data_IF_483395514825
#
_entry.id   IF_483395514825
#
_cell.length_a   1.000
_cell.length_b   1.000
_cell.length_c   1.000
_cell.angle_alpha   90.00
_cell.angle_beta   90.00
_cell.angle_gamma   90.00
#
_symmetry.space_group_name_H-M   'P 1'
#
loop_
_entity.id
_entity.type
_entity.pdbx_description
1 polymer ?
#
# COMPACT_ATOMS: atom_id res chain seq x y z
N UNK A 1 19.57 5.49 -22.14
CA UNK A 1 19.80 5.01 -20.93
C UNK A 1 19.61 3.80 -20.06
N UNK A 2 20.75 3.85 -19.82
CA UNK A 2 20.23 2.08 -19.24
C UNK A 2 19.09 2.47 -18.03
N UNK A 3 18.38 1.35 -17.52
CA UNK A 3 17.29 1.20 -16.90
C UNK A 3 17.47 1.50 -15.52
N UNK A 4 18.56 1.52 -14.61
CA UNK A 4 18.90 1.78 -13.82
C UNK A 4 19.26 3.49 -13.44
N UNK A 5 20.12 4.17 -14.46
CA UNK A 5 20.56 5.49 -14.49
C UNK A 5 18.90 6.47 -14.59
N UNK A 6 18.60 5.79 -15.08
CA UNK A 6 17.06 5.90 -15.71
C UNK A 6 16.22 5.98 -14.34
N UNK A 7 15.95 5.38 -13.77
CA UNK A 7 15.55 5.07 -11.75
C UNK A 7 15.93 5.81 -10.97
N UNK A 8 17.54 6.21 -10.97
CA UNK A 8 18.12 7.29 -10.12
C UNK A 8 17.18 8.85 -10.50
N UNK A 9 17.33 8.60 -11.85
CA UNK A 9 16.64 10.15 -12.28
C UNK A 9 15.53 10.80 -11.91
N UNK A 10 14.68 9.47 -12.16
CA UNK A 10 13.22 9.29 -11.57
C UNK A 10 12.59 9.74 -10.47
N UNK A 11 13.39 8.84 -9.53
CA UNK A 11 14.07 9.37 -7.98
C UNK A 11 14.00 10.93 -7.67
N UNK A 12 15.26 11.58 -8.26
CA UNK A 12 16.03 12.51 -8.37
C UNK A 12 14.71 13.63 -8.17
N UNK A 13 14.30 13.58 -9.68
CA UNK A 13 12.80 14.28 -9.87
C UNK A 13 11.58 13.99 -9.15
N UNK A 14 11.12 13.18 -8.66
CA UNK A 14 10.51 13.23 -7.68
C UNK A 14 10.54 13.65 -6.25
N UNK A 15 11.82 13.03 -6.05
CA UNK A 15 11.78 13.91 -4.50
C UNK A 15 11.80 15.34 -4.56
N UNK A 16 12.31 16.11 -5.47
CA UNK A 16 12.19 17.64 -6.36
C UNK A 16 10.77 17.93 -6.38
N UNK A 17 9.92 17.23 -6.63
CA UNK A 17 8.45 17.64 -6.75
C UNK A 17 7.50 17.45 -5.39
N UNK A 18 7.92 16.35 -4.87
CA UNK A 18 6.88 15.49 -3.77
C UNK A 18 7.70 16.08 -2.22
N UNK A 19 9.31 16.01 -2.53
CA UNK A 19 10.09 16.23 -1.01
C UNK A 19 10.50 14.33 -0.92
N UNK A 20 11.27 14.54 0.66
CA UNK A 20 11.89 13.21 0.37
C UNK A 20 10.63 12.06 1.14
N UNK A 21 9.76 12.52 1.63
CA UNK A 21 8.62 11.61 2.66
C UNK A 21 7.05 12.41 2.04
N UNK A 22 6.49 11.16 1.44
CA UNK A 22 4.93 12.03 1.44
C UNK A 22 4.23 11.00 2.20
N UNK A 23 3.52 11.99 3.34
CA UNK A 23 3.24 11.55 4.81
C UNK A 23 2.08 10.49 4.39
N UNK A 24 2.16 9.43 5.29
CA UNK A 24 1.03 8.16 5.36
C UNK A 24 -0.10 8.58 6.11
N UNK A 25 -1.59 8.94 5.27
CA UNK A 25 -2.84 9.18 5.38
C UNK A 25 -3.43 8.47 6.26
N UNK A 26 -3.27 7.32 6.72
CA UNK A 26 -3.76 6.68 7.43
C UNK A 26 -3.67 6.23 9.11
N UNK A 27 -4.76 7.11 9.59
CA UNK A 27 -4.67 7.04 10.98
C UNK A 27 -4.83 5.79 11.80
N UNK A 28 -3.63 5.53 12.94
CA UNK A 28 -3.89 4.83 14.06
C UNK A 28 -2.98 4.95 15.19
N UNK A 29 -3.03 4.56 16.17
CA UNK A 29 -2.76 4.49 17.42
C UNK A 29 -0.86 3.73 17.12
N UNK A 30 0.05 4.11 17.62
CA UNK A 30 1.58 3.77 17.07
C UNK A 30 1.72 2.37 18.17
N UNK A 31 0.92 2.34 19.66
CA UNK A 31 0.95 1.46 20.40
C UNK A 31 0.44 0.45 19.86
N UNK A 32 -0.61 0.58 18.93
CA UNK A 32 -1.36 -0.53 18.39
C UNK A 32 -1.45 -0.94 16.43
N UNK A 33 -0.04 -1.72 16.31
CA UNK A 33 0.02 -1.50 15.30
C UNK A 33 -0.90 -2.72 13.99
N UNK A 34 -1.80 -3.38 15.02
CA UNK A 34 -3.10 -4.40 14.11
C UNK A 34 -4.10 -2.92 13.69
N UNK A 35 -4.21 -1.79 14.43
CA UNK A 35 -4.88 -1.07 13.16
C UNK A 35 -4.51 -0.42 12.13
N UNK A 36 -3.12 -0.14 11.96
CA UNK A 36 -2.56 0.35 10.75
C UNK A 36 -2.67 -0.89 9.70
N UNK A 37 -2.35 -2.43 10.10
CA UNK A 37 -2.63 -3.04 9.08
C UNK A 37 -4.25 -3.56 8.70
N UNK A 38 -5.12 -3.56 9.67
CA UNK A 38 -6.55 -3.20 9.49
C UNK A 38 -7.41 -2.07 8.13
N UNK A 39 -6.54 -1.03 8.74
CA UNK A 39 -6.65 0.42 8.14
C UNK A 39 -6.08 -0.12 6.46
N UNK A 40 -5.17 -0.61 6.38
CA UNK A 40 -4.85 -0.91 4.75
C UNK A 40 -5.26 -1.97 4.53
N UNK A 41 -5.74 -2.99 5.12
CA UNK A 41 -6.95 -3.73 4.45
C UNK A 41 -8.12 -2.98 4.12
N UNK A 42 -8.39 -2.33 4.65
CA UNK A 42 -9.75 -1.52 4.57
C UNK A 42 -9.46 -0.49 3.63
N UNK A 43 -8.50 -0.02 2.69
CA UNK A 43 -8.02 1.22 1.95
C UNK A 43 -8.02 0.48 0.52
N UNK A 44 -8.48 -1.03 0.80
CA UNK A 44 -8.29 -1.86 -1.04
C UNK A 44 -9.52 -1.27 -1.85
N UNK A 45 -9.69 -0.38 -2.80
CA UNK A 45 -10.61 -0.07 -3.32
C UNK A 45 -11.33 0.74 -2.74
N UNK A 46 -10.87 2.03 -2.18
CA UNK A 46 -11.05 3.08 -1.09
C UNK A 46 -10.20 3.65 -1.10
N UNK A 47 -10.56 5.03 -0.64
CA UNK A 47 -10.07 6.39 -0.67
C UNK A 47 -9.34 6.41 0.94
N UNK A 48 -8.16 6.67 1.54
CA UNK A 48 -7.53 7.04 2.61
C UNK A 48 -8.71 7.77 3.83
N UNK A 49 -9.18 8.83 3.09
CA UNK A 49 -10.45 9.43 3.85
C UNK A 49 -11.76 8.66 4.34
N UNK A 50 -12.19 8.39 3.65
CA UNK A 50 -13.63 7.20 3.82
C UNK A 50 -12.74 6.21 5.21
N UNK A 51 -11.44 5.57 4.81
CA UNK A 51 -11.35 4.95 6.20
C UNK A 51 -10.76 5.59 7.18
N UNK A 52 -10.35 6.72 7.32
CA UNK A 52 -9.73 7.43 8.19
C UNK A 52 -11.14 7.87 9.00
N UNK A 53 -12.36 8.05 8.38
CA UNK A 53 -13.36 8.48 9.20
C UNK A 53 -14.02 7.10 9.60
N UNK A 54 -13.83 5.70 8.98
CA UNK A 54 -14.82 4.69 9.66
C UNK A 54 -13.83 4.06 11.01
N UNK A 55 -12.21 4.13 10.25
CA UNK A 55 -11.55 3.64 12.05
C UNK A 55 -11.74 4.68 13.28
N UNK A 56 -11.87 6.05 12.65
CA UNK A 56 -12.22 7.19 13.86
C UNK A 56 -13.31 6.45 15.21
N UNK A 57 -14.70 5.87 14.80
CA UNK A 57 -15.39 5.87 15.38
C UNK A 57 -15.16 3.73 15.81
N UNK A 58 -14.25 3.20 14.68
CA UNK A 58 -14.12 1.58 14.70
C UNK A 58 -13.42 1.40 15.82
N UNK A 59 -12.04 2.16 16.18
CA UNK A 59 -10.67 1.68 17.02
C UNK A 59 -11.10 2.26 18.91
N UNK A 60 -12.33 3.20 18.30
CA UNK A 60 -12.64 3.00 20.23
C UNK A 60 -14.24 1.56 20.47
N UNK A 61 -14.48 1.90 19.59
CA UNK A 61 -15.52 0.47 19.63
C UNK A 61 -14.51 -1.55 20.08
N UNK A 62 -13.59 -1.25 19.16
CA UNK A 62 -12.85 -2.23 18.64
C UNK A 62 -11.14 -1.91 19.30
N UNK A 63 -11.33 -1.36 20.36
CA UNK A 63 -10.27 -0.83 21.63
C UNK A 63 -8.77 -1.88 21.71
N UNK A 64 -9.13 -3.69 21.63
CA UNK A 64 -8.15 -4.49 21.48
C UNK A 64 -8.76 -4.96 20.04
N UNK A 65 -7.08 -6.31 19.45
CA UNK A 65 -7.24 -7.16 18.79
C UNK A 65 -8.11 -8.43 19.61
N UNK A 66 -8.43 -8.67 21.02
CA UNK A 66 -9.71 -9.48 21.59
C UNK A 66 -10.77 -9.04 20.72
N UNK A 67 -10.81 -7.68 20.68
CA UNK A 67 -12.69 -7.16 19.89
C UNK A 67 -12.93 -7.75 18.87
N UNK A 68 -11.29 -7.24 18.01
CA UNK A 68 -11.55 -7.78 16.41
C UNK A 68 -11.86 -9.26 16.40
N UNK A 69 -11.07 -9.77 16.88
CA UNK A 69 -11.36 -11.26 16.96
C UNK A 69 -12.54 -11.76 17.30
N UNK A 70 -13.25 -11.40 18.45
CA UNK A 70 -14.87 -11.72 18.66
C UNK A 70 -15.56 -11.07 18.27
N UNK A 71 -15.20 -10.51 17.39
CA UNK A 71 -16.73 -9.08 17.10
C UNK A 71 -17.50 -10.51 15.78
N UNK A 72 -18.94 -10.29 16.02
CA UNK A 72 -19.99 -10.54 15.34
C UNK A 72 -19.60 -9.53 13.87
N UNK A 73 -19.64 -10.72 13.14
CA UNK A 73 -19.33 -10.57 11.39
C UNK A 73 -20.44 -9.35 10.60
N UNK A 74 -21.45 -9.97 11.16
CA UNK A 74 -22.56 -8.94 11.15
C UNK A 74 -22.38 -7.65 11.41
N UNK A 75 -21.83 -7.33 12.87
CA UNK A 75 -22.18 -5.52 13.34
C UNK A 75 -20.72 -5.43 13.08
N UNK A 76 -19.61 -6.04 12.34
CA UNK A 76 -18.56 -5.09 12.28
C UNK A 76 -18.94 -4.76 10.39
N UNK A 77 -19.63 -6.02 9.38
CA UNK A 77 -20.22 -5.34 8.34
C UNK A 77 -20.93 -4.18 8.44
N UNK A 78 -21.73 -3.73 9.67
CA UNK A 78 -22.18 -2.42 9.72
C UNK A 78 -21.11 -1.68 9.72
N UNK A 79 -20.48 -1.76 11.10
CA UNK A 79 -19.84 -0.57 11.63
C UNK A 79 -18.51 -0.04 10.15
N UNK A 80 -18.23 -1.16 9.25
CA UNK A 80 -17.10 -0.83 7.96
C UNK A 80 -18.16 -0.39 6.88
N UNK A 81 -19.28 -0.66 6.68
CA UNK A 81 -20.08 -0.81 5.44
C UNK A 81 -19.49 0.37 4.11
N UNK A 82 -18.94 1.24 4.41
CA UNK A 82 -19.37 2.62 3.75
C UNK A 82 -17.34 2.46 3.30
N UNK A 83 -16.44 1.59 3.59
CA UNK A 83 -15.42 1.23 2.85
C UNK A 83 -15.15 0.42 1.47
N UNK A 84 -16.43 0.16 1.34
CA UNK A 84 -16.81 -1.21 0.16
C UNK A 84 -16.79 -2.91 0.28
N UNK A 85 -16.83 -3.66 -0.50
CA UNK A 85 -16.78 -5.05 -0.21
C UNK A 85 -16.80 -5.46 1.18
N UNK A 86 -17.07 -4.87 1.71
CA UNK A 86 -17.57 -4.58 3.85
C UNK A 86 -17.88 -6.16 4.05
N UNK A 87 -18.36 -7.20 3.00
CA UNK A 87 -18.22 -8.32 3.79
C UNK A 87 -17.30 -9.27 3.91
N UNK A 88 -16.52 -9.39 3.05
CA UNK A 88 -14.70 -9.82 2.97
C UNK A 88 -14.03 -9.38 3.81
N UNK A 89 -14.00 -8.03 3.59
CA UNK A 89 -13.09 -6.86 4.52
C UNK A 89 -13.73 -7.44 6.31
N UNK A 90 -14.69 -7.71 6.28
CA UNK A 90 -15.02 -8.12 8.11
C UNK A 90 -14.42 -9.35 8.07
N UNK A 91 -14.97 -10.49 7.85
CA UNK A 91 -14.49 -11.74 7.80
C UNK A 91 -13.17 -11.80 7.88
N UNK A 92 -12.44 -10.97 6.77
CA UNK A 92 -10.65 -10.60 6.95
C UNK A 92 -10.23 -10.56 7.71
N UNK A 93 -10.65 -9.46 8.32
CA UNK A 93 -10.43 -8.92 9.96
C UNK A 93 -10.33 -9.63 11.09
N UNK A 94 -11.50 -10.32 11.05
CA UNK A 94 -11.62 -10.93 12.32
C UNK A 94 -10.78 -12.33 11.97
N UNK A 95 -10.76 -12.93 10.91
CA UNK A 95 -9.95 -13.97 10.80
C UNK A 95 -8.71 -13.88 10.70
N UNK A 96 -7.88 -12.63 10.20
CA UNK A 96 -6.56 -11.96 10.75
C UNK A 96 -6.32 -11.64 11.90
N UNK A 97 -7.43 -10.92 13.08
CA UNK A 97 -7.16 -10.95 14.33
C UNK A 97 -6.76 -12.58 14.94
N UNK A 98 -7.88 -13.14 15.01
CA UNK A 98 -7.82 -14.51 15.35
C UNK A 98 -6.26 -15.02 14.90
N UNK A 99 -5.73 -15.10 14.07
CA UNK A 99 -4.39 -15.99 13.52
C UNK A 99 -3.33 -14.50 14.18
N UNK A 100 -3.34 -13.60 14.39
CA UNK A 100 -2.51 -12.77 14.79
C UNK A 100 -2.16 -13.40 16.96
N UNK A 101 -3.86 -13.26 17.07
CA UNK A 101 -3.44 -14.22 18.47
C UNK A 101 -2.81 -15.26 18.72
N UNK A 102 -3.51 -16.40 18.04
CA UNK A 102 -3.05 -17.69 17.90
C UNK A 102 -1.66 -18.33 17.65
N UNK A 103 -1.44 -17.83 16.32
CA UNK A 103 0.08 -17.83 15.59
C UNK A 103 1.34 -16.52 15.87
N UNK A 104 1.00 -15.38 15.91
CA UNK A 104 1.97 -14.53 16.32
C UNK A 104 1.88 -14.01 17.69
N UNK A 105 1.30 -14.51 18.67
CA UNK A 105 1.57 -13.79 19.98
C UNK A 105 0.68 -12.33 19.89
N UNK A 106 -0.48 -12.20 19.32
CA UNK A 106 -0.73 -11.04 19.48
C UNK A 106 -0.01 -9.44 18.32
N UNK A 107 1.42 -9.83 18.05
CA UNK A 107 2.26 -9.24 17.21
C UNK A 107 2.20 -9.17 15.39
N UNK A 108 2.24 -8.63 14.44
CA UNK A 108 2.30 -8.13 13.18
C UNK A 108 3.68 -9.30 12.99
N UNK A 109 3.62 -10.03 12.49
CA UNK A 109 4.70 -10.49 11.62
C UNK A 109 6.19 -9.46 10.55
N UNK A 110 7.22 -9.96 11.03
CA UNK A 110 8.50 -8.42 10.30
C UNK A 110 8.71 -9.88 9.43
N UNK A 111 7.92 -10.85 8.92
CA UNK A 111 8.88 -11.44 7.64
C UNK A 111 7.62 -11.57 6.66
N UNK A 112 8.23 -10.60 5.42
CA UNK A 112 6.71 -10.90 4.43
C UNK A 112 5.94 -11.90 4.01
N UNK A 113 6.57 -12.95 3.82
CA UNK A 113 5.96 -14.21 3.49
C UNK A 113 4.96 -15.01 4.66
N UNK A 114 5.42 -14.54 6.21
CA UNK A 114 4.45 -14.44 7.31
C UNK A 114 2.93 -13.91 6.88
N UNK A 115 3.15 -12.12 6.72
CA UNK A 115 2.64 -11.22 6.53
C UNK A 115 1.35 -12.00 5.41
N UNK A 116 1.98 -12.45 4.03
CA UNK A 116 0.97 -12.68 3.35
C UNK A 116 0.17 -13.83 3.88
N UNK A 117 0.29 -14.80 4.65
CA UNK A 117 -0.25 -15.76 5.01
C UNK A 117 -1.53 -15.29 5.87
N UNK A 118 -1.75 -14.11 6.44
CA UNK A 118 -2.62 -13.47 7.28
C UNK A 118 -4.01 -13.58 6.59
N UNK A 119 -5.16 -13.86 7.17
CA UNK A 119 -6.21 -13.58 6.04
C UNK A 119 -6.24 -12.33 5.17
N UNK A 120 -7.00 -12.11 4.53
CA UNK A 120 -6.74 -10.64 3.71
C UNK A 120 -5.59 -10.02 3.32
N UNK A 121 -4.44 -10.09 3.32
CA UNK A 121 -3.27 -9.28 3.47
C UNK A 121 -2.87 -10.06 1.83
N UNK A 122 -3.25 -9.52 1.09
CA UNK A 122 -2.13 -9.60 -0.18
C UNK A 122 -0.72 -9.00 -0.14
N UNK A 123 0.46 -9.16 -1.53
CA UNK A 123 1.91 -8.71 -1.59
C UNK A 123 1.78 -7.25 -1.31
N UNK A 124 0.69 -6.47 -1.71
CA UNK A 124 0.85 -5.17 -1.59
C UNK A 124 0.35 -4.42 -0.02
N UNK A 125 -0.58 -5.38 0.43
CA UNK A 125 -0.49 -5.20 1.88
C UNK A 125 0.51 -5.30 2.87
N UNK A 126 1.26 -6.68 2.40
CA UNK A 126 1.94 -6.93 2.85
C UNK A 126 3.10 -5.70 3.25
N UNK A 127 3.77 -5.48 1.30
CA UNK A 127 4.65 -4.47 1.18
C UNK A 127 4.22 -3.20 2.06
N UNK A 128 2.85 -3.05 2.19
CA UNK A 128 3.01 -1.57 2.52
C UNK A 128 3.26 -1.50 4.47
N UNK A 129 2.34 -2.96 5.04
CA UNK A 129 2.84 -2.82 6.52
C UNK A 129 4.21 -3.08 6.38
N UNK A 130 4.94 -3.86 5.95
CA UNK A 130 6.24 -3.93 6.44
C UNK A 130 7.18 -2.62 6.57
N UNK A 131 7.23 -2.10 5.31
CA UNK A 131 7.87 -0.99 5.13
C UNK A 131 7.82 0.08 6.29
N UNK A 132 6.32 0.72 6.17
CA UNK A 132 5.37 1.46 7.25
C UNK A 132 5.78 0.80 8.67
N UNK A 133 5.67 -0.44 9.28
CA UNK A 133 6.02 -0.39 10.86
C UNK A 133 7.22 -0.96 11.02
N UNK A 134 8.23 -1.25 10.48
CA UNK A 134 9.45 -2.24 10.35
C UNK A 134 10.77 -1.64 9.86
N UNK A 135 10.46 -0.38 8.93
CA UNK A 135 11.36 0.23 8.13
C UNK A 135 12.14 -0.59 7.17
N UNK A 136 11.41 -1.51 6.36
CA UNK A 136 11.99 -3.08 5.96
C UNK A 136 11.68 -2.45 4.30
N UNK A 137 12.58 -1.80 3.56
CA UNK A 137 11.89 -2.03 2.21
C UNK A 137 11.30 -3.12 1.41
N UNK A 138 10.30 -2.88 1.00
CA UNK A 138 9.45 -3.49 0.21
C UNK A 138 8.82 -2.79 -1.04
N UNK A 139 8.84 -3.69 -2.10
CA UNK A 139 8.15 -2.90 -3.28
C UNK A 139 6.58 -3.02 -2.92
N UNK A 140 5.84 -2.32 -3.66
CA UNK A 140 4.69 -2.19 -3.48
C UNK A 140 4.11 -1.95 -4.97
N UNK A 141 3.24 -2.92 -5.87
CA UNK A 141 3.02 -2.92 -7.03
C UNK A 141 1.47 -2.67 -7.29
N UNK A 142 1.03 -1.05 -7.53
CA UNK A 142 -0.37 -0.93 -7.52
C UNK A 142 -0.52 -0.73 -9.39
N UNK A 143 -1.65 -0.24 -9.36
CA UNK A 143 -1.87 0.24 -10.50
C UNK A 143 -1.38 1.27 -11.42
N UNK A 144 -1.40 2.24 -10.41
CA UNK A 144 -0.55 3.21 -10.56
C UNK A 144 1.37 2.67 -10.83
N UNK A 145 1.94 2.17 -10.01
CA UNK A 145 3.01 2.29 -9.89
C UNK A 145 3.45 1.16 -11.56
N UNK A 146 2.58 -0.31 -11.68
CA UNK A 146 2.55 -0.99 -12.76
C UNK A 146 2.53 -0.41 -14.54
N UNK A 147 1.34 0.60 -14.29
CA UNK A 147 1.27 1.35 -15.75
C UNK A 147 2.41 2.68 -16.09
N UNK A 148 2.87 3.15 -15.14
CA UNK A 148 3.75 4.07 -14.56
C UNK A 148 5.19 3.25 -15.02
N UNK A 149 5.56 2.72 -14.52
CA UNK A 149 6.52 1.63 -14.80
C UNK A 149 7.01 1.21 -16.32
N UNK A 150 5.27 0.50 -16.34
CA UNK A 150 5.64 -0.23 -17.90
C UNK A 150 6.04 0.99 -18.89
N UNK A 151 5.53 2.18 -18.87
CA UNK A 151 5.74 3.28 -19.69
C UNK A 151 7.07 3.64 -19.47
N UNK A 152 7.94 4.12 -18.49
CA UNK A 152 8.98 4.39 -17.92
C UNK A 152 10.26 2.94 -18.70
N UNK A 153 10.22 2.08 -18.36
CA UNK A 153 11.21 1.32 -18.54
C UNK A 153 10.69 0.09 -19.93
N UNK A 154 9.65 -0.23 -20.43
CA UNK A 154 8.75 -0.89 -21.73
C UNK A 154 9.06 -1.92 -21.24
N UNK A 155 8.41 -2.24 -19.70
CA UNK A 155 8.41 -3.81 -19.53
C UNK A 155 7.67 -4.88 -20.26
N UNK A 156 6.55 -3.91 -20.65
CA UNK A 156 5.24 -4.87 -21.86
C UNK A 156 4.95 -6.80 -21.10
N UNK A 157 4.23 -6.05 -20.03
CA UNK A 157 3.35 -7.16 -19.38
C UNK A 157 2.87 -6.31 -18.02
N UNK A 158 1.64 -7.26 -18.14
CA UNK A 158 0.86 -7.04 -17.25
C UNK A 158 0.62 -7.79 -15.58
N UNK A 159 1.54 -8.77 -15.84
CA UNK A 159 1.71 -9.53 -14.71
C UNK A 159 2.46 -8.82 -13.38
N UNK A 160 1.72 -8.56 -12.46
CA UNK A 160 2.23 -7.59 -11.12
C UNK A 160 3.38 -8.11 -10.32
N UNK A 161 3.56 -9.00 -10.72
CA UNK A 161 4.73 -10.30 -10.02
C UNK A 161 6.01 -9.79 -10.98
N UNK A 162 6.14 -9.76 -12.15
CA UNK A 162 7.07 -9.40 -13.43
C UNK A 162 7.08 -8.41 -13.12
N UNK A 163 6.40 -7.51 -12.67
CA UNK A 163 7.19 -5.95 -12.51
C UNK A 163 7.32 -5.40 -11.25
N UNK A 164 6.96 -6.30 -9.97
CA UNK A 164 7.53 -6.47 -8.39
C UNK A 164 9.01 -6.75 -8.70
N UNK A 165 9.60 -7.67 -9.70
CA UNK A 165 10.70 -8.17 -9.69
C UNK A 165 11.85 -7.44 -10.58
N UNK A 166 11.25 -7.20 -11.78
CA UNK A 166 12.18 -6.16 -12.83
C UNK A 166 12.06 -4.73 -11.82
N UNK A 167 11.36 -4.37 -11.36
CA UNK A 167 11.20 -3.07 -10.87
C UNK A 167 12.44 -3.31 -9.17
N UNK A 168 12.78 -4.78 -8.47
CA UNK A 168 13.50 -4.85 -7.42
C UNK A 168 15.00 -4.64 -7.79
N UNK A 169 15.21 -4.70 -9.59
CA UNK A 169 16.45 -4.95 -10.22
C UNK A 169 17.11 -3.63 -10.59
N UNK A 170 16.04 -2.65 -11.18
CA UNK A 170 16.06 -1.37 -11.59
C UNK A 170 15.85 -0.44 -10.13
N UNK A 171 15.44 -0.43 -9.85
CA UNK A 171 15.78 0.94 -8.40
C UNK A 171 15.86 0.07 -7.31
N UNK A 172 17.08 1.24 -6.34
CA UNK A 172 17.49 1.03 -5.79
C UNK A 172 16.68 0.61 -4.53
N UNK A 173 17.01 -0.67 -3.51
CA UNK A 173 16.41 -1.05 -2.68
C UNK A 173 15.67 0.03 -1.89
N UNK A 174 17.09 1.04 -1.25
CA UNK A 174 16.61 2.10 -0.59
C UNK A 174 15.19 3.34 -0.88
N UNK A 175 14.84 3.32 -2.55
CA UNK A 175 14.01 3.47 -2.74
C UNK A 175 12.93 3.00 -2.97
N UNK A 176 12.43 1.63 -2.56
CA UNK A 176 11.50 0.95 -2.91
C UNK A 176 9.95 1.68 -2.50
N UNK A 177 9.92 2.26 -1.48
CA UNK A 177 8.94 2.81 -1.04
C UNK A 177 8.80 4.14 -1.20
N UNK A 178 10.04 5.17 -1.45
CA UNK A 178 9.84 6.53 -1.95
C UNK A 178 9.05 5.95 -3.75
N UNK A 179 9.24 5.11 -4.25
CA UNK A 179 8.91 4.92 -5.42
C UNK A 179 7.90 4.55 -5.30
N UNK A 180 7.11 3.95 -4.73
CA UNK A 180 5.84 3.55 -4.53
C UNK A 180 4.95 4.77 -4.62
N UNK A 181 5.52 5.17 -3.21
CA UNK A 181 4.30 6.47 -2.43
C UNK A 181 4.65 7.31 -3.77
N UNK A 182 5.44 7.83 -4.42
CA UNK A 182 6.00 9.20 -5.01
C UNK A 182 5.45 8.89 -7.05
N UNK A 183 5.36 7.11 -6.95
CA UNK A 183 4.69 7.01 -8.28
C UNK A 183 3.00 6.82 -8.24
N UNK A 184 2.78 6.51 -7.09
CA UNK A 184 1.15 6.61 -6.85
C UNK A 184 0.57 8.40 -7.35
N UNK A 185 1.60 9.19 -6.70
CA UNK A 185 1.33 10.50 -6.37
C UNK A 185 1.40 10.88 -7.64
N UNK A 186 2.04 10.53 -8.43
CA UNK A 186 2.27 11.29 -9.95
C UNK A 186 1.08 10.66 -11.00
N UNK A 187 0.77 9.41 -10.56
CA UNK A 187 -0.40 9.06 -11.14
C UNK A 187 -1.65 9.17 -11.12
N UNK A 188 -1.80 9.98 -9.98
CA UNK A 188 -3.20 10.11 -8.62
C UNK A 188 -2.99 12.18 -9.87
N UNK A 189 -2.22 12.25 -9.93
CA UNK A 189 -2.00 14.10 -10.06
C UNK A 189 -1.73 14.17 -11.51
N UNK A 190 -1.02 13.66 -11.82
CA UNK A 190 -0.65 14.16 -13.56
C UNK A 190 -0.85 12.82 -14.48
N UNK A 191 0.12 12.11 -14.67
CA UNK A 191 0.05 10.55 -14.81
C UNK A 191 -0.99 9.74 -14.70
N UNK A 192 -2.25 10.45 -15.66
CA UNK A 192 -3.76 9.75 -15.00
C UNK A 192 -3.99 8.63 -16.33
N UNK A 193 -4.83 7.76 -15.75
CA UNK A 193 -5.07 6.53 -17.09
C UNK A 193 -5.72 6.79 -18.02
N UNK A 194 -6.84 8.18 -18.14
CA UNK A 194 -7.36 8.05 -19.61
C UNK A 194 -7.12 9.32 -19.98
N UNK A 195 -6.35 10.29 -19.38
CA UNK A 195 -5.87 11.61 -19.91
C UNK A 195 -4.95 12.27 -19.38
N UNK A 196 -3.67 11.66 -19.80
CA UNK A 196 -2.10 12.46 -18.45
C UNK A 196 -2.24 13.21 -19.20
N UNK A 197 -1.42 14.31 -18.43
CA UNK A 197 -1.21 15.77 -18.48
C UNK A 197 0.47 15.79 -18.54
N UNK A 198 0.65 15.25 -19.63
CA UNK A 198 2.03 15.05 -20.68
C UNK A 198 2.95 16.12 -20.25
N UNK A 199 1.99 17.22 -21.20
CA UNK A 199 2.69 19.00 -21.17
C UNK A 199 3.27 19.73 -19.69
N UNK A 200 2.70 19.04 -18.33
CA UNK A 200 3.13 19.57 -17.32
C UNK A 200 4.15 18.14 -16.41
N UNK A 201 3.67 17.01 -17.35
CA UNK A 201 4.94 16.17 -16.80
C UNK A 201 5.92 15.99 -16.24
N UNK A 202 6.98 15.90 -15.26
CA UNK A 202 8.35 16.09 -14.82
C UNK A 202 9.10 14.86 -15.22
N UNK A 203 8.83 13.95 -15.75
CA UNK A 203 9.04 12.99 -16.38
C UNK A 203 8.90 12.59 -18.30
N UNK A 204 8.32 13.64 -18.67
CA UNK A 204 7.62 13.65 -20.15
C UNK A 204 9.10 12.87 -20.38
N UNK A 205 10.50 13.91 -20.49
CA UNK A 205 11.52 13.55 -21.47
C UNK A 205 12.34 12.13 -21.07
N UNK A 206 11.96 11.73 -20.01
CA UNK A 206 11.98 9.66 -19.74
C UNK A 206 11.30 9.01 -20.30
N UNK A 207 10.32 9.33 -20.53
CA UNK A 207 9.06 8.44 -20.82
C UNK A 207 9.61 8.51 -22.46
N UNK A 208 9.93 9.52 -23.09
CA UNK A 208 10.41 9.50 -24.73
C UNK A 208 11.45 8.29 -25.05
N UNK A 209 12.31 8.54 -23.85
CA UNK A 209 13.83 7.64 -24.31
C UNK A 209 13.61 5.97 -24.03
#
# INVERSE_FOLDING_TARGET
MDNKEKAKQVVKILIKRYGKDIPLYLHYHKSKPYEFLFAVMMSAQCTDERVNAVTKELYKKYDTLHKFANAKQKQLEIDIHSVGFFHNKAKNIIACAKMLITDYGSKIPKDFDELVKLPGVGRKTASVVISHLYGIPAMAVDTHVARISNILFKLNTKDVRVIEEKLKEIVEKKYWELWNTHIIALGREICVARSPKCDICPLYKLCKD
#
